data_IF_998089077269
#
_entry.id   IF_998089077269
#
_cell.length_a   1.000
_cell.length_b   1.000
_cell.length_c   1.000
_cell.angle_alpha   90.00
_cell.angle_beta   90.00
_cell.angle_gamma   90.00
#
_symmetry.space_group_name_H-M   'P 1'
#
loop_
_entity.id
_entity.type
_entity.pdbx_description
1 polymer ?
#
# COMPACT_ATOMS: atom_id res chain seq x y z
N UNK A 1 -12.49 1.02 5.51
CA UNK A 1 -13.80 1.19 4.90
C UNK A 1 -14.60 0.07 4.18
N UNK A 2 -15.98 -0.37 4.07
CA UNK A 2 -16.30 -0.88 3.68
C UNK A 2 -16.82 -1.10 2.00
N UNK A 3 -17.02 -1.80 1.28
CA UNK A 3 -17.61 -1.62 -0.03
C UNK A 3 -19.43 -1.71 -0.07
N UNK A 4 -19.84 -1.80 0.95
CA UNK A 4 -21.33 -1.84 1.45
C UNK A 4 -21.81 -2.10 2.96
N UNK A 5 -23.24 -1.88 3.24
CA UNK A 5 -23.22 -2.39 4.82
C UNK A 5 -23.23 -3.18 5.42
N UNK A 6 -23.59 -4.14 4.27
CA UNK A 6 -23.57 -5.56 4.87
C UNK A 6 -22.45 -6.36 4.90
N UNK A 7 -21.51 -5.77 4.26
CA UNK A 7 -19.87 -6.59 4.68
C UNK A 7 -19.02 -5.58 5.89
N UNK A 8 -19.62 -4.50 6.11
CA UNK A 8 -19.53 -3.95 7.53
C UNK A 8 -20.22 -4.89 8.32
N UNK A 9 -21.12 -4.77 8.32
CA UNK A 9 -22.05 -6.08 9.67
C UNK A 9 -22.00 -7.37 9.73
N UNK A 10 -21.75 -8.13 8.51
CA UNK A 10 -21.10 -9.11 8.30
C UNK A 10 -19.57 -9.13 9.41
N UNK A 11 -18.52 -7.98 9.43
CA UNK A 11 -17.28 -8.24 10.02
C UNK A 11 -18.10 -7.87 11.74
N UNK A 12 -18.39 -7.27 11.62
CA UNK A 12 -19.19 -6.31 13.28
C UNK A 12 -19.52 -7.57 13.43
N UNK A 13 -20.31 -8.18 13.40
CA UNK A 13 -21.06 -9.77 13.62
C UNK A 13 -19.53 -10.62 13.70
N UNK A 14 -19.11 -11.10 12.91
CA UNK A 14 -17.63 -11.82 12.98
C UNK A 14 -16.88 -11.26 14.37
N UNK A 15 -16.47 -9.89 14.15
CA UNK A 15 -15.62 -9.40 15.17
C UNK A 15 -16.06 -9.50 16.61
N UNK A 16 -17.19 -9.28 16.66
CA UNK A 16 -17.76 -9.37 18.10
C UNK A 16 -18.06 -10.76 18.50
N UNK A 17 -18.22 -11.98 17.93
CA UNK A 17 -17.86 -13.04 18.95
C UNK A 17 -16.45 -13.39 19.37
N UNK A 18 -15.45 -12.32 18.72
CA UNK A 18 -13.83 -12.21 19.70
C UNK A 18 -14.14 -11.37 20.49
N UNK A 19 -14.41 -10.51 20.03
CA UNK A 19 -14.09 -8.83 21.33
C UNK A 19 -15.55 -9.42 22.63
N UNK A 20 -16.73 -9.95 22.13
CA UNK A 20 -17.66 -9.84 23.59
C UNK A 20 -16.71 -10.04 24.84
N UNK A 21 -16.74 -9.07 25.61
CA UNK A 21 -16.49 -9.12 26.89
C UNK A 21 -14.91 -9.19 26.92
N UNK A 22 -14.28 -8.86 25.85
CA UNK A 22 -12.26 -8.63 26.12
C UNK A 22 -12.49 -6.91 25.08
N UNK A 23 -11.47 -6.87 26.00
CA UNK A 23 -10.66 -5.15 25.24
C UNK A 23 -10.45 -5.31 23.95
N UNK A 24 -10.53 -4.19 23.19
CA UNK A 24 -11.25 -4.01 21.46
C UNK A 24 -9.54 -4.45 20.91
N UNK A 25 -9.05 -5.51 19.63
CA UNK A 25 -8.08 -5.70 19.13
C UNK A 25 -7.30 -4.70 18.90
N UNK A 26 -5.78 -4.41 18.79
CA UNK A 26 -5.55 -3.63 17.86
C UNK A 26 -5.62 -3.84 16.15
N UNK A 27 -5.59 -3.00 15.65
CA UNK A 27 -6.50 -2.76 14.07
C UNK A 27 -6.01 -3.87 13.14
N UNK A 28 -4.49 -3.93 13.53
CA UNK A 28 -4.03 -5.50 12.78
C UNK A 28 -3.77 -6.71 13.23
N UNK A 29 -4.25 -7.05 14.57
CA UNK A 29 -4.56 -8.00 14.88
C UNK A 29 -6.18 -8.12 14.80
N UNK A 30 -6.76 -7.33 14.76
CA UNK A 30 -8.46 -7.56 14.32
C UNK A 30 -8.72 -8.16 12.79
N UNK A 31 -7.48 -7.12 11.84
CA UNK A 31 -7.89 -7.78 10.15
C UNK A 31 -7.12 -9.09 10.01
N UNK A 32 -5.81 -9.52 11.10
CA UNK A 32 -5.33 -10.62 10.98
C UNK A 32 -6.38 -11.76 11.21
N UNK A 33 -6.87 -11.57 12.78
CA UNK A 33 -8.02 -12.97 12.85
C UNK A 33 -9.23 -13.05 11.52
N UNK A 34 -9.66 -11.93 11.12
CA UNK A 34 -11.06 -11.53 10.26
C UNK A 34 -9.60 -12.78 8.95
N UNK A 35 -9.25 -12.46 8.28
CA UNK A 35 -8.45 -12.79 7.87
C UNK A 35 -8.05 -14.75 7.84
N UNK A 36 -7.81 -14.79 8.75
CA UNK A 36 -7.87 -16.20 9.35
C UNK A 36 -8.88 -16.68 9.24
N UNK A 37 -10.35 -16.46 10.16
CA UNK A 37 -11.47 -16.96 9.50
C UNK A 37 -11.91 -17.23 8.72
N UNK A 38 -11.46 -16.10 7.70
CA UNK A 38 -11.78 -16.12 6.22
C UNK A 38 -11.32 -17.11 5.90
N UNK A 39 -10.31 -17.40 6.40
CA UNK A 39 -9.57 -18.79 5.30
C UNK A 39 -9.97 -20.16 5.91
N UNK A 40 -10.27 -20.45 7.31
CA UNK A 40 -10.87 -21.69 7.65
C UNK A 40 -12.15 -21.40 7.20
N UNK A 41 -13.21 -20.61 6.85
CA UNK A 41 -14.27 -20.84 6.62
C UNK A 41 -14.14 -21.19 4.41
N UNK A 42 -13.49 -20.54 4.08
CA UNK A 42 -13.00 -21.03 2.62
C UNK A 42 -12.59 -22.60 2.17
N UNK A 43 -12.04 -22.94 3.89
CA UNK A 43 -11.19 -24.51 3.63
C UNK A 43 -11.74 -24.96 4.08
N UNK A 44 -12.89 -24.98 5.32
CA UNK A 44 -13.96 -26.10 5.90
C UNK A 44 -13.12 -26.55 6.96
N UNK A 45 -11.55 -26.92 6.96
CA UNK A 45 -10.98 -27.06 7.79
C UNK A 45 -9.47 -26.60 8.22
N UNK A 46 -8.90 -27.05 9.50
CA UNK A 46 -6.94 -26.66 9.43
C UNK A 46 -6.70 -27.21 8.96
N UNK A 47 -6.72 -28.51 8.36
CA UNK A 47 -5.99 -29.76 7.77
C UNK A 47 -6.64 -29.72 6.30
N UNK A 48 -7.84 -28.93 5.95
CA UNK A 48 -7.63 -28.26 4.09
C UNK A 48 -6.96 -27.39 4.49
N UNK A 49 -6.41 -26.50 4.90
CA UNK A 49 -5.85 -24.78 5.01
C UNK A 49 -4.36 -25.23 4.87
N UNK A 50 -3.88 -26.42 5.79
CA UNK A 50 -2.62 -26.50 5.71
C UNK A 50 -2.29 -27.33 4.18
N UNK A 51 -3.38 -28.12 4.24
CA UNK A 51 -3.21 -28.70 2.69
C UNK A 51 -2.74 -28.06 1.21
N UNK A 52 -3.74 -26.94 1.44
CA UNK A 52 -3.69 -25.91 0.14
C UNK A 52 -2.36 -25.02 0.53
N UNK A 53 -2.23 -24.56 1.74
CA UNK A 53 -1.04 -24.25 1.79
C UNK A 53 0.32 -24.29 1.24
N UNK A 54 0.61 -25.80 1.53
CA UNK A 54 1.13 -26.67 1.45
C UNK A 54 1.79 -26.62 -0.26
N UNK A 55 0.61 -27.39 -0.85
CA UNK A 55 0.27 -26.74 -2.24
C UNK A 55 0.76 -26.14 -2.97
N UNK A 56 0.29 -25.12 -2.63
CA UNK A 56 0.50 -23.75 -3.44
C UNK A 56 2.04 -23.19 -2.87
N UNK A 57 2.39 -23.70 -2.39
CA UNK A 57 4.20 -23.19 -1.53
C UNK A 57 5.17 -22.37 -2.52
N UNK A 58 4.69 -22.92 -3.69
CA UNK A 58 5.75 -22.37 -4.99
C UNK A 58 4.66 -21.46 -5.85
N UNK A 59 3.97 -21.19 -5.38
CA UNK A 59 3.02 -20.08 -6.12
C UNK A 59 3.27 -18.87 -6.40
N UNK A 60 3.33 -17.46 -6.63
CA UNK A 60 2.90 -16.45 -6.70
C UNK A 60 1.83 -15.86 -7.23
N UNK A 61 1.57 -14.14 -6.85
CA UNK A 61 0.18 -13.81 -7.40
C UNK A 61 0.36 -13.88 -9.12
N UNK A 62 1.48 -14.38 -9.53
CA UNK A 62 1.32 -14.45 -11.04
C UNK A 62 0.60 -15.71 -11.81
N UNK A 63 0.77 -17.29 -10.80
CA UNK A 63 0.34 -18.45 -10.80
C UNK A 63 -1.65 -18.10 -10.63
N UNK A 64 -2.19 -17.12 -10.12
CA UNK A 64 -3.48 -16.84 -9.70
C UNK A 64 -4.27 -16.19 -10.46
N UNK A 65 -5.57 -16.50 -10.79
CA UNK A 65 -6.58 -15.54 -11.37
C UNK A 65 -7.17 -15.11 -10.52
N UNK A 66 -6.93 -13.65 -10.20
CA UNK A 66 -7.53 -12.49 -9.68
C UNK A 66 -8.48 -11.86 -10.44
N UNK A 67 -8.60 -11.98 -11.70
CA UNK A 67 -9.91 -11.01 -12.22
C UNK A 67 -11.02 -11.12 -11.91
N UNK A 68 -11.67 -12.08 -11.73
CA UNK A 68 -12.73 -12.42 -11.83
C UNK A 68 -13.52 -12.54 -10.27
N UNK A 69 -13.81 -11.28 -9.46
CA UNK A 69 -14.14 -11.45 -8.39
C UNK A 69 -15.21 -12.16 -7.87
N UNK A 70 -16.46 -12.14 -9.08
CA UNK A 70 -17.58 -13.52 -9.11
C UNK A 70 -17.17 -14.94 -8.82
N UNK A 71 -15.81 -14.82 -8.89
CA UNK A 71 -15.53 -16.55 -9.58
C UNK A 71 -15.14 -17.01 -7.79
N UNK A 72 -15.84 -18.21 -7.60
CA UNK A 72 -15.74 -18.91 -6.03
C UNK A 72 -14.12 -19.01 -5.43
N UNK A 73 -13.40 -19.89 -6.71
CA UNK A 73 -12.11 -19.25 -6.46
C UNK A 73 -11.21 -18.47 -5.41
N UNK A 74 -12.21 -17.26 -6.13
CA UNK A 74 -11.46 -15.85 -6.54
C UNK A 74 -11.21 -15.55 -4.86
N UNK A 75 -11.97 -15.67 -3.29
CA UNK A 75 -11.46 -15.10 -2.56
C UNK A 75 -10.11 -16.34 -1.71
N UNK A 76 -9.88 -18.13 -2.35
CA UNK A 76 -9.29 -18.47 -2.37
C UNK A 76 -7.61 -18.54 -2.80
N UNK A 77 -8.21 -17.54 -3.97
CA UNK A 77 -6.39 -16.81 -4.75
C UNK A 77 -6.42 -15.90 -4.07
N UNK A 78 -7.15 -14.50 -4.08
CA UNK A 78 -6.53 -13.76 -2.70
C UNK A 78 -5.32 -14.32 -1.98
N UNK A 79 -6.35 -15.30 -1.20
CA UNK A 79 -5.88 -16.19 0.38
C UNK A 79 -4.25 -16.82 0.15
N UNK A 80 -4.28 -17.56 -0.90
CA UNK A 80 -3.08 -17.63 -1.87
C UNK A 80 -1.68 -16.93 -1.91
N UNK A 81 -1.87 -15.81 -2.52
CA UNK A 81 -1.24 -14.95 -3.29
C UNK A 81 -0.87 -14.07 -2.22
N UNK A 82 -1.69 -13.19 -1.05
CA UNK A 82 -1.03 -13.22 0.11
C UNK A 82 -0.19 -14.09 0.62
N UNK A 83 -0.45 -15.06 1.04
CA UNK A 83 0.45 -16.18 1.83
C UNK A 83 1.85 -16.35 0.89
N UNK A 84 1.95 -16.43 0.12
CA UNK A 84 2.83 -16.01 -1.42
C UNK A 84 3.98 -14.88 -1.14
N UNK A 85 3.47 -13.50 -0.44
CA UNK A 85 3.99 -13.00 -0.11
C UNK A 85 5.47 -13.01 1.19
N UNK A 86 6.52 -12.44 0.99
CA UNK A 86 7.76 -12.60 1.65
C UNK A 86 8.02 -12.10 2.83
N UNK A 87 8.14 -12.58 3.80
CA UNK A 87 8.28 -11.29 5.32
C UNK A 87 9.28 -11.42 5.58
N UNK A 88 9.54 -10.09 6.57
CA UNK A 88 10.67 -9.84 7.16
C UNK A 88 11.01 -10.73 8.13
N UNK A 89 12.67 -10.64 8.34
CA UNK A 89 12.89 -11.63 9.62
C UNK A 89 12.59 -11.29 10.46
N UNK A 90 12.72 -12.09 11.85
CA UNK A 90 12.41 -11.60 13.25
C UNK A 90 13.22 -9.89 13.52
N UNK A 91 12.29 -8.84 13.48
CA UNK A 91 13.05 -7.83 14.25
C UNK A 91 12.07 -8.05 15.48
N UNK A 92 12.96 -7.16 16.33
CA UNK A 92 12.28 -7.71 17.87
C UNK A 92 10.83 -6.41 18.21
N UNK A 93 10.64 -5.65 17.20
CA UNK A 93 9.13 -5.00 17.48
C UNK A 93 7.98 -5.50 17.27
N UNK A 94 8.02 -6.98 16.91
CA UNK A 94 6.86 -7.53 17.04
C UNK A 94 6.47 -8.60 18.16
N UNK A 95 6.77 -7.52 19.39
CA UNK A 95 6.33 -8.49 20.86
C UNK A 95 4.92 -7.95 21.48
N UNK A 96 4.15 -6.98 20.27
CA UNK A 96 3.34 -6.52 20.92
C UNK A 96 1.73 -7.71 21.27
N UNK A 97 1.65 -8.72 21.00
CA UNK A 97 0.58 -8.94 21.11
C UNK A 97 0.92 -10.98 21.50
N UNK A 98 0.68 -11.61 22.53
CA UNK A 98 0.66 -13.01 22.71
C UNK A 98 -0.29 -14.01 21.90
N UNK A 99 0.08 -14.20 20.50
CA UNK A 99 -0.38 -14.52 19.78
C UNK A 99 -1.12 -16.28 20.73
N UNK A 100 -0.01 -16.61 21.82
CA UNK A 100 -0.22 -17.64 22.28
C UNK A 100 -1.28 -18.03 23.14
N UNK A 101 -1.49 -16.88 24.27
CA UNK A 101 -3.00 -16.87 24.91
C UNK A 101 -3.83 -16.37 24.10
N UNK A 102 -4.15 -15.98 22.66
CA UNK A 102 -5.40 -15.69 21.62
C UNK A 102 -5.76 -17.17 21.80
N UNK A 103 -4.94 -17.88 21.43
CA UNK A 103 -5.34 -19.25 20.92
C UNK A 103 -6.20 -20.18 21.98
N UNK A 104 -5.73 -20.16 23.18
CA UNK A 104 -6.41 -20.24 24.20
C UNK A 104 -7.65 -19.93 25.37
N UNK A 105 -7.77 -18.82 24.03
CA UNK A 105 -9.49 -18.58 24.64
C UNK A 105 -10.64 -18.40 23.63
N UNK A 106 -11.56 -18.77 24.30
CA UNK A 106 -12.62 -18.30 23.15
C UNK A 106 -13.16 -17.61 22.07
N UNK A 107 -13.09 -17.86 21.33
CA UNK A 107 -13.81 -18.70 20.68
C UNK A 107 -13.11 -19.83 19.95
N UNK A 108 -11.33 -19.58 20.34
CA UNK A 108 -10.24 -20.49 19.61
C UNK A 108 -10.23 -21.99 19.96
N UNK A 109 -10.69 -22.18 21.29
CA UNK A 109 -10.62 -23.22 21.95
C UNK A 109 -11.50 -23.91 21.80
N UNK A 110 -12.48 -23.51 21.28
CA UNK A 110 -13.98 -24.01 20.76
C UNK A 110 -13.44 -25.39 19.48
N UNK A 111 -12.73 -24.72 18.51
CA UNK A 111 -12.05 -25.62 17.42
C UNK A 111 -11.22 -26.29 17.28
N UNK A 112 -10.11 -25.26 17.80
CA UNK A 112 -8.94 -26.04 18.17
C UNK A 112 -8.41 -26.78 19.16
N UNK A 113 -8.69 -28.79 18.78
CA UNK A 113 -8.33 -29.55 19.92
C UNK A 113 -7.71 -30.20 20.17
N UNK A 114 -6.53 -30.09 19.21
CA UNK A 114 -4.92 -30.34 19.59
C UNK A 114 -3.77 -29.50 19.64
N UNK A 115 -2.97 -29.81 20.10
CA UNK A 115 -1.55 -28.95 20.57
C UNK A 115 -1.28 -28.36 18.85
N UNK A 116 -1.28 -29.61 17.94
CA UNK A 116 -0.75 -29.01 16.52
C UNK A 116 -1.48 -28.44 15.75
N UNK A 117 -2.72 -28.45 15.93
CA UNK A 117 -3.82 -27.42 15.25
C UNK A 117 -3.34 -25.81 15.57
N UNK A 118 -2.73 -26.02 17.22
CA UNK A 118 -2.89 -24.69 17.64
C UNK A 118 -1.38 -24.05 17.61
N UNK A 119 -0.69 -24.80 17.18
CA UNK A 119 0.94 -24.52 16.76
C UNK A 119 0.54 -24.06 14.99
N UNK A 120 0.32 -24.83 14.20
CA UNK A 120 -0.50 -24.26 13.28
C UNK A 120 -1.27 -22.79 13.24
N UNK A 121 -2.02 -22.91 14.05
CA UNK A 121 -3.09 -21.58 13.88
C UNK A 121 -1.74 -20.55 14.45
N UNK A 122 -1.03 -20.44 15.41
CA UNK A 122 0.14 -19.49 15.63
C UNK A 122 1.05 -19.18 14.64
N UNK A 123 1.51 -20.21 14.17
CA UNK A 123 2.45 -20.19 12.75
C UNK A 123 2.11 -19.71 11.50
N UNK A 124 0.78 -19.49 11.36
CA UNK A 124 0.05 -19.14 10.36
C UNK A 124 -0.51 -18.02 10.53
N UNK A 125 -0.43 -16.88 11.57
CA UNK A 125 -1.15 -16.50 12.28
C UNK A 125 -0.09 -15.20 12.21
N UNK A 126 0.96 -15.82 12.81
CA UNK A 126 2.39 -14.89 12.99
C UNK A 126 2.68 -14.36 11.67
N UNK A 127 2.74 -15.38 10.73
CA UNK A 127 2.93 -15.27 9.19
C UNK A 127 2.13 -14.20 8.82
N UNK A 128 1.16 -14.42 8.95
CA UNK A 128 -0.27 -13.02 8.49
C UNK A 128 0.11 -11.57 9.33
N UNK A 129 0.21 -11.59 10.49
CA UNK A 129 0.78 -10.33 11.05
C UNK A 129 2.36 -9.84 10.30
N UNK A 130 3.22 -10.53 10.13
CA UNK A 130 4.51 -10.23 9.39
C UNK A 130 3.73 -9.45 8.05
N UNK A 131 3.39 -10.29 7.45
CA UNK A 131 2.71 -9.77 5.81
C UNK A 131 2.16 -8.47 6.02
N UNK A 132 1.63 -8.33 6.78
CA UNK A 132 0.31 -6.91 7.03
C UNK A 132 1.22 -5.70 7.51
N UNK A 133 2.30 -6.25 8.01
CA UNK A 133 3.28 -4.82 9.04
C UNK A 133 4.48 -4.51 8.30
N UNK A 134 4.36 -4.99 6.47
CA UNK A 134 5.29 -4.35 5.68
C UNK A 134 4.65 -4.29 4.06
N UNK A 135 3.29 -4.63 4.22
CA UNK A 135 2.44 -4.91 2.90
C UNK A 135 1.44 -3.88 2.68
N UNK A 136 0.63 -3.18 3.71
CA UNK A 136 -0.52 -2.63 3.93
C UNK A 136 -0.22 -1.39 3.56
N UNK A 137 -1.03 -1.09 2.59
CA UNK A 137 -1.13 0.08 2.30
C UNK A 137 -2.13 1.59 2.66
N UNK A 138 -1.28 2.28 3.46
CA UNK A 138 -2.32 3.53 3.96
C UNK A 138 -3.00 4.05 2.79
N UNK A 139 -4.41 3.94 2.23
CA UNK A 139 -5.25 4.46 1.67
C UNK A 139 -5.67 5.93 2.07
N UNK A 140 -5.69 7.12 1.53
CA UNK A 140 -5.98 8.32 1.61
C UNK A 140 -6.57 9.46 1.01
N UNK A 141 -7.42 9.99 1.20
CA UNK A 141 -8.27 10.84 1.09
C UNK A 141 -7.58 12.12 1.17
N UNK A 142 -7.53 12.68 0.61
CA UNK A 142 -7.04 14.17 0.28
C UNK A 142 -8.16 15.32 0.83
N UNK A 143 -8.33 16.19 1.68
CA UNK A 143 -8.76 17.29 2.00
C UNK A 143 -7.96 18.59 1.78
N UNK A 144 -8.91 19.21 0.89
CA UNK A 144 -8.53 20.89 0.63
C UNK A 144 -8.35 21.48 2.29
N UNK A 145 -7.22 21.62 2.70
CA UNK A 145 -7.38 23.00 3.60
C UNK A 145 -6.94 24.64 3.05
N UNK A 146 -8.49 24.70 3.06
CA UNK A 146 -8.35 26.64 2.96
C UNK A 146 -7.44 27.32 3.23
N UNK A 147 -7.52 27.22 4.71
CA UNK A 147 -6.71 28.40 6.13
C UNK A 147 -4.80 28.05 5.31
N UNK A 148 -3.98 26.65 5.02
CA UNK A 148 -3.26 26.86 5.20
C UNK A 148 -3.14 26.57 2.96
N UNK A 149 -3.99 26.61 2.39
CA UNK A 149 -3.64 26.79 1.05
C UNK A 149 -3.09 25.39 0.55
N UNK A 150 -3.16 24.35 1.33
CA UNK A 150 -2.61 22.82 1.39
C UNK A 150 -4.04 22.36 1.36
N UNK A 151 -3.11 20.71 0.43
CA UNK A 151 -3.89 19.58 0.25
C UNK A 151 -3.45 18.77 1.12
N UNK A 152 -4.01 18.39 2.05
CA UNK A 152 -3.44 17.05 3.32
C UNK A 152 -4.40 15.87 2.94
N UNK A 153 -3.34 14.74 3.07
CA UNK A 153 -3.55 13.08 2.94
C UNK A 153 -4.32 12.90 4.48
N UNK A 154 -5.57 12.42 4.69
CA UNK A 154 -6.33 11.97 5.98
C UNK A 154 -6.01 10.49 5.67
N UNK A 155 -5.69 9.51 6.28
CA UNK A 155 -5.89 8.37 6.27
C UNK A 155 -7.48 8.10 6.57
N UNK A 156 -8.12 7.35 5.60
CA UNK A 156 -9.30 6.56 5.78
C UNK A 156 -9.25 5.24 5.58
N UNK A 157 -8.01 4.33 5.83
CA UNK A 157 -8.05 3.27 6.02
C UNK A 157 -6.91 2.71 5.95
N UNK A 158 -6.71 0.99 5.54
CA UNK A 158 -5.34 0.27 4.95
C UNK A 158 -6.10 -0.61 3.98
N UNK A 159 -5.16 -0.89 3.30
CA UNK A 159 -5.65 -1.71 2.41
C UNK A 159 -3.94 -2.93 1.69
N UNK A 160 -4.41 -4.34 1.64
CA UNK A 160 -3.32 -5.03 1.36
C UNK A 160 -3.86 -5.46 -0.21
N UNK A 161 -2.73 -4.86 -0.77
CA UNK A 161 -2.77 -5.34 -2.79
C UNK A 161 -1.45 -6.24 -3.31
N UNK A 162 -2.07 -7.25 -3.32
CA UNK A 162 -0.45 -8.29 -3.28
C UNK A 162 -0.14 -7.87 -4.48
N UNK A 163 -0.35 -7.57 -5.70
CA UNK A 163 -0.06 -6.93 -6.65
C UNK A 163 1.43 -5.48 -6.68
N UNK A 164 0.67 -4.88 -5.65
CA UNK A 164 1.13 -3.42 -5.17
C UNK A 164 2.48 -3.65 -4.52
N UNK A 165 2.68 -4.80 -3.76
CA UNK A 165 3.30 -5.15 -2.88
C UNK A 165 4.57 -5.75 -3.52
N UNK A 166 4.70 -6.16 -4.56
CA UNK A 166 5.33 -5.83 -5.64
C UNK A 166 6.94 -5.04 -5.86
N UNK A 167 6.42 -3.75 -5.73
CA UNK A 167 6.80 -2.74 -6.27
C UNK A 167 7.76 -2.69 -4.40
N UNK A 168 8.98 -2.33 -5.07
CA UNK A 168 9.94 -1.93 -3.86
C UNK A 168 10.05 -0.42 -3.97
N UNK A 169 10.61 -0.41 -2.97
CA UNK A 169 10.96 1.42 -2.52
C UNK A 169 11.85 2.10 -3.65
N UNK A 170 12.11 3.13 -3.66
CA UNK A 170 13.17 4.19 -4.23
C UNK A 170 12.55 5.44 -3.47
N UNK A 171 13.73 6.62 -2.51
CA UNK A 171 13.36 7.76 -2.34
C UNK A 171 13.36 8.32 -3.32
N UNK A 172 13.92 7.98 -4.44
CA UNK A 172 13.53 9.12 -5.41
C UNK A 172 12.65 8.30 -6.40
N UNK A 173 11.05 8.16 -6.39
CA UNK A 173 10.69 6.89 -7.42
C UNK A 173 10.16 7.75 -8.74
N UNK A 174 9.89 7.05 -9.64
CA UNK A 174 9.51 7.53 -10.92
C UNK A 174 7.77 7.43 -11.37
N UNK A 175 7.65 6.65 -10.22
CA UNK A 175 6.19 6.34 -9.97
C UNK A 175 5.56 7.11 -8.52
N UNK A 176 4.17 7.66 -8.46
CA UNK A 176 3.43 8.47 -7.58
C UNK A 176 2.36 7.13 -7.71
N UNK A 177 1.54 7.06 -5.87
CA UNK A 177 0.29 6.20 -5.70
C UNK A 177 -0.67 7.12 -5.96
N UNK A 178 -1.77 7.09 -6.01
CA UNK A 178 -2.87 7.42 -5.12
C UNK A 178 -4.03 6.40 -4.47
N UNK A 179 -5.23 7.34 -3.92
CA UNK A 179 -6.21 5.89 -3.58
C UNK A 179 -7.12 6.79 -4.67
N UNK A 180 -7.93 5.93 -5.02
CA UNK A 180 -9.06 6.66 -5.97
C UNK A 180 -10.25 5.44 -5.04
N UNK A 181 -11.39 5.87 -4.98
CA UNK A 181 -12.58 5.10 -4.24
C UNK A 181 -11.39 4.34 -3.10
N UNK A 182 -11.82 3.07 -3.62
CA UNK A 182 -11.89 1.56 -2.73
C UNK A 182 -9.91 0.58 -3.34
N UNK A 183 -9.70 1.34 -4.49
CA UNK A 183 -8.60 1.02 -5.16
C UNK A 183 -7.38 2.26 -4.87
N UNK A 184 -6.14 1.27 -5.26
CA UNK A 184 -4.79 2.18 -5.35
C UNK A 184 -4.34 2.62 -7.37
N UNK A 185 -4.03 3.38 -7.59
CA UNK A 185 -3.83 3.32 -8.66
C UNK A 185 -2.33 4.43 -8.75
N UNK A 186 -1.46 3.72 -9.49
CA UNK A 186 0.12 4.14 -9.82
C UNK A 186 0.12 4.99 -11.12
N UNK A 187 0.78 6.13 -10.88
CA UNK A 187 0.97 7.01 -12.14
C UNK A 187 2.89 7.35 -12.40
N UNK A 188 2.61 7.04 -13.53
CA UNK A 188 4.69 7.37 -13.52
C UNK A 188 4.35 9.08 -13.61
N UNK A 189 5.70 9.30 -13.42
CA UNK A 189 5.52 11.27 -13.00
C UNK A 189 7.23 11.22 -13.55
N UNK A 190 8.07 10.50 -13.95
CA UNK A 190 9.67 10.29 -14.50
C UNK A 190 9.45 9.86 -15.32
N UNK A 191 10.54 9.53 -16.41
CA UNK A 191 10.84 8.92 -17.34
C UNK A 191 11.74 7.72 -16.68
N UNK A 192 10.80 6.26 -17.62
CA UNK A 192 11.39 5.12 -17.07
C UNK A 192 11.69 4.26 -18.71
N UNK A 193 12.84 3.70 -18.31
CA UNK A 193 13.58 3.07 -19.21
C UNK A 193 13.03 2.01 -19.65
N UNK A 194 12.92 1.48 -20.99
CA UNK A 194 12.38 0.19 -21.20
C UNK A 194 13.41 -1.32 -20.55
N UNK A 195 12.74 -1.76 -19.63
CA UNK A 195 13.52 -3.14 -18.68
C UNK A 195 14.03 -2.33 -17.42
N UNK A 196 13.88 -1.17 -16.61
CA UNK A 196 13.90 -0.49 -15.66
C UNK A 196 12.95 -0.96 -14.85
N UNK A 197 13.28 -1.19 -13.46
CA UNK A 197 12.56 -1.36 -12.06
C UNK A 197 11.57 -0.15 -12.06
N UNK A 198 10.45 -0.70 -12.01
CA UNK A 198 9.59 0.52 -11.17
C UNK A 198 9.27 0.29 -9.82
N UNK A 199 9.73 1.30 -8.79
CA UNK A 199 10.08 1.85 -7.74
C UNK A 199 8.62 3.15 -7.25
N UNK A 200 8.40 2.33 -6.20
CA UNK A 200 7.74 3.17 -5.50
C UNK A 200 7.77 4.06 -3.87
N UNK A 201 7.28 5.01 -3.49
CA UNK A 201 8.45 5.87 -1.76
C UNK A 201 7.12 4.68 -1.21
N UNK A 202 7.73 4.63 -0.03
CA UNK A 202 7.01 4.19 1.31
C UNK A 202 6.49 5.09 2.08
N UNK A 203 6.72 6.02 1.85
CA UNK A 203 6.38 7.62 2.51
C UNK A 203 7.62 8.30 2.76
N UNK A 204 8.25 8.02 2.42
CA UNK A 204 9.95 8.75 2.58
C UNK A 204 11.05 9.46 1.69
N UNK A 205 10.27 10.17 0.99
CA UNK A 205 11.28 10.92 0.18
C UNK A 205 12.61 11.79 0.36
N UNK A 206 13.68 11.48 -0.58
CA UNK A 206 14.95 12.27 -0.71
C UNK A 206 15.00 13.80 -0.44
N UNK A 207 13.54 14.11 -1.13
CA UNK A 207 13.55 15.50 -0.85
C UNK A 207 13.04 16.33 0.36
N UNK A 208 11.90 15.59 1.18
CA UNK A 208 11.80 15.61 2.22
C UNK A 208 12.44 15.90 3.82
N UNK A 209 13.07 14.45 3.63
CA UNK A 209 13.79 14.15 4.41
C UNK A 209 15.33 13.46 4.69
N UNK A 210 16.38 13.59 5.73
CA UNK A 210 17.47 13.60 5.56
C UNK A 210 18.14 11.65 5.63
N UNK A 211 18.61 11.35 4.62
CA UNK A 211 18.77 10.22 4.34
C UNK A 211 19.43 9.08 5.47
N UNK A 212 19.50 9.59 6.84
CA UNK A 212 19.97 9.05 7.87
C UNK A 212 18.27 8.64 8.80
N UNK A 213 17.46 9.60 8.80
CA UNK A 213 15.84 9.33 8.69
C UNK A 213 15.49 8.40 7.95
N UNK A 214 15.41 8.83 6.71
CA UNK A 214 15.03 7.50 5.88
C UNK A 214 14.94 6.12 5.94
N UNK A 215 16.62 6.32 6.24
CA UNK A 215 17.31 4.53 6.77
C UNK A 215 16.41 3.96 7.59
N UNK A 216 16.68 4.73 8.93
CA UNK A 216 15.72 4.56 10.43
C UNK A 216 14.34 3.96 10.04
N UNK A 217 13.56 4.67 9.26
CA UNK A 217 12.25 3.91 9.10
C UNK A 217 12.28 2.85 8.16
N UNK A 218 13.02 2.57 6.90
CA UNK A 218 12.87 1.24 5.99
C UNK A 218 13.73 0.35 6.90
N UNK A 219 14.21 0.46 8.07
CA UNK A 219 14.66 -0.44 8.91
C UNK A 219 13.43 -2.16 9.12
N UNK A 220 12.10 -1.06 9.66
CA UNK A 220 11.19 -1.98 9.95
C UNK A 220 10.74 -2.48 9.40
N UNK A 221 10.90 -2.36 7.39
CA UNK A 221 10.75 -3.08 6.36
C UNK A 221 11.97 -4.47 5.98
N UNK A 222 13.04 -4.56 6.89
CA UNK A 222 14.01 -5.35 6.96
C UNK A 222 15.03 -5.24 5.93
N UNK A 223 15.12 -3.91 5.40
CA UNK A 223 16.45 -3.30 4.58
C UNK A 223 17.16 -1.86 4.50
N UNK A 224 18.03 -1.68 4.23
CA UNK A 224 19.00 -0.82 4.13
C UNK A 224 18.62 -0.31 2.72
N UNK A 225 18.40 1.35 2.50
CA UNK A 225 17.86 1.36 1.01
C UNK A 225 19.44 1.99 0.26
N UNK A 226 19.54 1.63 -1.20
CA UNK A 226 20.28 2.03 -1.96
C UNK A 226 19.91 2.05 -3.13
N UNK A 227 19.10 2.77 -3.85
CA UNK A 227 18.83 3.49 -4.16
C UNK A 227 19.77 4.63 -4.59
N UNK A 228 19.64 5.06 -5.85
CA UNK A 228 20.24 6.42 -6.48
C UNK A 228 20.32 7.70 -5.75
N UNK A 229 19.40 8.16 -4.98
CA UNK A 229 18.63 8.97 -4.18
C UNK A 229 20.19 8.67 -2.92
N UNK A 230 19.59 7.87 -2.06
CA UNK A 230 20.62 7.16 -1.39
C UNK A 230 22.62 6.88 -1.11
N UNK A 231 22.75 6.54 -2.90
CA UNK A 231 23.83 6.74 -2.82
C UNK A 231 24.72 7.71 -3.15
N UNK A 232 23.89 8.87 -3.99
CA UNK A 232 24.56 10.00 -4.30
C UNK A 232 23.85 11.10 -3.21
N UNK A 233 23.81 10.45 -2.36
CA UNK A 233 23.34 11.92 -1.00
C UNK A 233 22.04 12.84 -1.64
N UNK A 234 21.76 12.31 -2.20
CA UNK A 234 20.49 13.71 -2.82
C UNK A 234 19.58 14.45 -2.05
N UNK A 235 20.09 15.97 -1.84
CA UNK A 235 19.86 16.71 -0.91
C UNK A 235 18.23 17.00 -0.41
N UNK A 236 18.06 17.85 0.42
CA UNK A 236 16.61 18.15 0.95
C UNK A 236 16.54 19.35 -0.23
N UNK A 237 15.05 19.21 -0.91
CA UNK A 237 14.88 20.55 -1.99
C UNK A 237 15.01 21.97 -1.34
N UNK A 238 15.00 22.54 -0.02
CA UNK A 238 15.89 23.71 0.77
C UNK A 238 16.94 24.05 -0.08
N UNK A 239 17.81 22.44 -0.66
CA UNK A 239 19.38 22.70 -0.86
C UNK A 239 19.80 22.01 -2.16
N UNK A 240 18.44 22.00 -2.83
CA UNK A 240 18.65 21.52 -4.40
C UNK A 240 19.36 22.60 -5.11
N UNK A 241 20.12 22.27 -5.93
CA UNK A 241 20.26 23.03 -6.88
C UNK A 241 19.44 23.88 -7.80
N UNK A 242 19.08 25.43 -8.38
CA UNK A 242 18.32 25.39 -9.12
C UNK A 242 19.03 25.39 -10.64
N UNK A 243 18.54 25.12 -11.69
CA UNK A 243 19.36 25.32 -12.92
C UNK A 243 18.73 25.58 -14.12
N UNK A 244 17.42 26.16 -13.79
CA UNK A 244 17.03 27.03 -14.39
C UNK A 244 16.45 28.33 -14.20
N UNK A 245 16.74 29.75 -14.53
CA UNK A 245 16.88 31.01 -14.09
C UNK A 245 15.03 31.51 -14.25
N UNK A 246 14.85 31.23 -15.39
CA UNK A 246 13.25 31.67 -15.81
C UNK A 246 12.18 30.12 -15.53
N UNK A 247 12.51 29.55 -14.24
CA UNK A 247 11.11 28.29 -14.07
C UNK A 247 10.06 29.30 -12.95
N UNK A 248 9.55 29.39 -13.24
CA UNK A 248 8.62 28.99 -12.50
C UNK A 248 7.61 28.54 -11.67
N UNK A 249 7.63 28.75 -10.58
CA UNK A 249 6.83 28.03 -9.08
C UNK A 249 5.27 27.56 -9.58
N UNK A 250 4.79 25.92 -9.64
CA UNK A 250 3.30 26.15 -9.95
C UNK A 250 2.60 26.48 -8.81
N UNK A 251 1.02 27.02 -9.25
CA UNK A 251 0.29 27.42 -8.42
C UNK A 251 -0.45 26.57 -7.63
N UNK A 252 -0.09 25.88 -6.29
CA UNK A 252 -1.13 24.84 -5.88
C UNK A 252 -2.12 25.09 -5.32
N UNK A 253 -2.81 25.85 -6.07
CA UNK A 253 -4.34 26.00 -6.40
C UNK A 253 -5.41 25.16 -6.49
N UNK A 254 -6.70 24.81 -5.97
CA UNK A 254 -7.34 24.16 -6.19
C UNK A 254 -7.98 23.99 -7.70
N UNK A 255 -8.16 22.91 -8.49
CA UNK A 255 -8.73 23.32 -9.92
C UNK A 255 -9.62 21.97 -10.17
N UNK A 256 -9.88 22.20 -10.95
CA UNK A 256 -10.98 20.74 -11.55
C UNK A 256 -10.12 19.41 -11.94
N UNK A 257 -10.88 18.13 -11.65
CA UNK A 257 -9.95 17.03 -12.14
C UNK A 257 -9.74 16.73 -13.42
N UNK A 258 -10.11 17.67 -14.77
CA UNK A 258 -10.01 17.66 -15.83
C UNK A 258 -9.16 18.94 -16.18
N UNK A 259 -9.10 19.80 -15.33
CA UNK A 259 -7.88 21.18 -15.88
C UNK A 259 -6.34 20.37 -15.32
N UNK A 260 -6.45 19.77 -13.72
CA UNK A 260 -5.42 19.13 -13.53
C UNK A 260 -4.67 17.79 -13.96
N UNK A 261 -5.63 16.93 -14.83
CA UNK A 261 -4.68 16.21 -16.06
C UNK A 261 -4.21 17.40 -17.07
N UNK A 262 -4.74 18.16 -17.68
CA UNK A 262 -3.88 18.75 -18.88
C UNK A 262 -2.81 19.43 -17.59
N UNK A 263 -2.81 19.82 -16.60
CA UNK A 263 -1.44 20.24 -15.96
C UNK A 263 -0.46 19.16 -15.89
N UNK A 264 -1.01 18.03 -15.20
CA UNK A 264 -0.15 16.75 -15.26
C UNK A 264 0.43 16.51 -16.02
N UNK A 265 0.08 16.21 -17.32
CA UNK A 265 1.02 16.31 -19.17
C UNK A 265 1.83 17.00 -18.68
N UNK A 266 1.78 18.75 -18.54
CA UNK A 266 2.70 19.77 -19.08
C UNK A 266 3.43 19.38 -17.55
N UNK A 267 3.62 19.32 -16.49
CA UNK A 267 4.58 18.81 -15.45
C UNK A 267 5.03 17.79 -16.01
N UNK A 268 4.59 16.50 -16.11
CA UNK A 268 5.66 15.30 -16.42
C UNK A 268 6.10 15.82 -17.79
N UNK A 269 5.76 16.33 -19.18
CA UNK A 269 6.71 16.62 -19.88
C UNK A 269 7.89 17.61 -19.67
N UNK A 270 7.49 18.86 -18.80
CA UNK A 270 8.61 19.64 -18.34
C UNK A 270 10.02 18.65 -17.74
N UNK A 271 9.48 17.86 -16.49
CA UNK A 271 10.08 17.16 -16.08
C UNK A 271 11.12 16.45 -17.09
N UNK A 272 10.46 15.76 -17.78
CA UNK A 272 11.01 14.44 -19.18
C UNK A 272 12.04 15.42 -19.72
N UNK A 273 11.72 16.74 -19.71
CA UNK A 273 12.61 17.50 -21.20
C UNK A 273 14.22 18.13 -20.27
N UNK A 274 13.98 18.23 -18.82
CA UNK A 274 15.14 18.12 -17.83
C UNK A 274 15.80 17.49 -17.27
N UNK A 275 15.28 16.37 -17.03
CA UNK A 275 15.27 15.07 -16.30
C UNK A 275 16.80 14.61 -15.77
N UNK A 276 17.31 14.86 -17.19
CA UNK A 276 19.49 14.95 -17.29
C UNK A 276 20.12 15.74 -15.79
N UNK A 277 19.11 16.93 -15.48
CA UNK A 277 19.61 18.12 -14.50
C UNK A 277 19.06 17.29 -13.08
N UNK A 278 18.63 16.14 -13.04
CA UNK A 278 17.69 15.76 -11.81
C UNK A 278 19.44 14.98 -10.99
N UNK A 279 19.19 15.46 -9.53
CA UNK A 279 18.22 16.55 -8.43
C UNK A 279 18.45 17.38 -8.94
N UNK A 280 17.56 18.26 -9.32
CA UNK A 280 17.22 19.92 -8.98
C UNK A 280 15.94 20.46 -8.29
N UNK A 281 16.16 20.96 -7.86
CA UNK A 281 15.01 22.36 -7.67
C UNK A 281 13.27 22.33 -8.13
N UNK A 282 13.91 22.70 -9.44
CA UNK A 282 12.63 22.64 -10.25
C UNK A 282 11.80 21.14 -10.98
N UNK A 283 12.84 20.39 -10.98
CA UNK A 283 12.18 18.93 -10.98
C UNK A 283 11.33 18.34 -9.66
N UNK A 284 12.15 18.42 -8.95
CA UNK A 284 11.65 17.80 -7.56
C UNK A 284 10.00 19.18 -7.27
N UNK A 285 10.59 20.19 -7.36
CA UNK A 285 8.96 20.72 -7.25
C UNK A 285 8.06 20.55 -8.05
N UNK A 286 8.16 20.37 -9.29
CA UNK A 286 7.41 19.64 -10.09
C UNK A 286 7.02 18.23 -9.66
N UNK A 287 7.61 17.63 -9.36
CA UNK A 287 7.24 16.17 -8.84
C UNK A 287 6.49 16.49 -8.06
N UNK A 288 6.47 17.51 -6.76
CA UNK A 288 5.68 17.90 -5.67
C UNK A 288 4.25 18.23 -6.26
N UNK A 289 4.63 19.28 -7.49
CA UNK A 289 2.99 19.28 -7.62
C UNK A 289 2.22 18.66 -8.46
N UNK A 290 3.32 17.65 -9.42
CA UNK A 290 2.44 16.25 -9.73
C UNK A 290 1.70 15.54 -8.49
N UNK A 291 1.96 15.76 -7.54
CA UNK A 291 1.26 14.78 -6.11
C UNK A 291 0.08 15.95 -6.16
N UNK A 292 0.11 17.12 -5.89
CA UNK A 292 -1.41 17.80 -5.73
C UNK A 292 -2.02 17.74 -6.98
N UNK A 293 -1.65 17.39 -8.03
CA UNK A 293 -2.70 17.67 -8.99
C UNK A 293 -3.05 16.08 -8.90
N UNK A 294 -2.44 15.05 -8.96
CA UNK A 294 -2.81 13.97 -8.75
C UNK A 294 -4.19 13.97 -7.29
N UNK A 295 -3.81 14.50 -6.47
CA UNK A 295 -4.95 14.70 -5.81
C UNK A 295 -6.01 14.99 -6.19
N UNK A 296 -6.27 15.81 -6.75
CA UNK A 296 -7.22 16.72 -7.77
C UNK A 296 -8.09 15.50 -8.35
N UNK A 297 -7.21 15.14 -9.26
CA UNK A 297 -7.79 13.86 -9.64
C UNK A 297 -8.20 13.23 -9.40
N UNK A 298 -8.19 12.32 -8.38
CA UNK A 298 -8.28 11.55 -7.63
C UNK A 298 -9.99 11.50 -7.13
N UNK A 299 -10.57 12.84 -7.13
CA UNK A 299 -11.72 13.39 -6.97
C UNK A 299 -12.73 12.52 -7.62
N UNK A 300 -12.47 12.13 -9.15
CA UNK A 300 -13.47 11.63 -9.91
C UNK A 300 -13.25 10.39 -9.82
N UNK A 301 -14.53 9.77 -10.16
CA UNK A 301 -14.32 7.91 -10.36
C UNK A 301 -13.35 7.44 -11.07
N UNK A 302 -12.99 5.92 -10.91
CA UNK A 302 -12.05 5.64 -11.74
C UNK A 302 -12.65 5.09 -13.59
N UNK A 303 -13.86 4.83 -13.29
CA UNK A 303 -14.34 4.92 -14.97
C UNK A 303 -14.20 5.97 -15.43
N UNK A 304 -14.44 7.00 -14.96
CA UNK A 304 -14.67 8.58 -15.64
C UNK A 304 -12.80 8.83 -16.32
N UNK A 305 -11.69 8.35 -16.27
CA UNK A 305 -11.12 8.25 -16.53
C UNK A 305 -10.71 7.58 -18.26
N UNK A 306 -11.22 6.10 -17.95
CA UNK A 306 -11.59 5.35 -18.84
C UNK A 306 -11.93 6.18 -20.45
N UNK A 307 -13.02 6.83 -20.01
CA UNK A 307 -14.41 7.48 -20.73
C UNK A 307 -13.46 8.40 -21.31
N UNK A 308 -12.06 9.06 -20.68
CA UNK A 308 -11.65 10.11 -21.56
C UNK A 308 -10.54 9.92 -22.40
N UNK A 309 -10.43 8.30 -22.68
CA UNK A 309 -9.92 8.11 -23.37
C UNK A 309 -10.08 7.53 -24.66
N UNK A 310 -11.52 6.85 -24.48
CA UNK A 310 -12.52 6.39 -25.42
C UNK A 310 -12.74 7.59 -26.29
N UNK A 311 -12.76 8.85 -26.10
CA UNK A 311 -12.84 9.76 -26.91
C UNK A 311 -12.05 10.26 -28.28
N UNK A 312 -11.10 9.51 -28.11
CA UNK A 312 -9.36 9.82 -29.07
C UNK A 312 -9.44 8.47 -30.04
N UNK A 313 -10.37 8.44 -30.74
CA UNK A 313 -10.10 7.66 -32.24
C UNK A 313 -10.72 7.75 -32.90
#
# INVERSE_FOLDING_TARGET
MYCCVECKDEHDKLLHLFECGQEPLHESVALTVKMILTALTLTGSIQNLQRILNDSKCQTVFDLDLSKPQDESHKLNILLAINALTTVRETEHTKSVSLEEMFEKHPFDLFLKTDVEREFMRSFTNKQLKILDTNLYDMKEHSYLKSSNRTHGHSIGSGLCVFASLFSHSCDPSVKRITVDNKIAFVVVQPIQANEQIFVSYGYSSYEMPREIRQLHLESYGFLCDCVACQKHYPLLSKQPRRISYYNEPNHNAMTALAAICELKKACKFIENIYDRHPCYETTDMMIYCDHLLHQISKLPLEEYALSKAKKH
#
